data_IF_005853481075
#
_entry.id   IF_005853481075
#
_cell.length_a   1.000
_cell.length_b   1.000
_cell.length_c   1.000
_cell.angle_alpha   90.00
_cell.angle_beta   90.00
_cell.angle_gamma   90.00
#
_symmetry.space_group_name_H-M   'P 1'
#
loop_
_entity.id
_entity.type
_entity.pdbx_description
1 polymer ?
#
# COMPACT_ATOMS: atom_id res chain seq x y z
N UNK A 1 6.50 -12.00 6.50
CA UNK A 1 5.42 -11.33 5.75
C UNK A 1 6.91 -10.87 4.24
N UNK A 2 6.43 -10.41 3.65
CA UNK A 2 7.50 -9.53 2.90
C UNK A 2 6.65 -8.17 3.02
N UNK A 3 7.55 -7.16 2.69
CA UNK A 3 7.16 -5.95 2.46
C UNK A 3 5.76 -5.35 1.79
N UNK A 4 6.30 -5.77 0.15
CA UNK A 4 5.38 -6.38 -0.65
C UNK A 4 3.93 -6.53 -0.13
N UNK A 5 3.68 -7.65 0.15
CA UNK A 5 2.69 -8.71 0.78
C UNK A 5 2.24 -7.32 1.79
N UNK A 6 2.68 -7.12 2.68
CA UNK A 6 1.99 -6.33 4.05
C UNK A 6 1.32 -5.16 3.21
N UNK A 7 2.17 -4.69 2.60
CA UNK A 7 1.33 -3.18 2.03
C UNK A 7 0.60 -3.51 1.06
N UNK A 8 0.35 -4.62 0.15
CA UNK A 8 -1.37 -5.20 -0.55
C UNK A 8 -2.23 -5.07 0.48
N UNK A 9 -1.97 -6.15 1.54
CA UNK A 9 -2.98 -6.63 2.30
C UNK A 9 -3.58 -5.70 2.99
N UNK A 10 -2.94 -4.70 3.51
CA UNK A 10 -3.32 -3.56 4.11
C UNK A 10 -4.27 -2.40 3.43
N UNK A 11 -3.78 -2.25 1.77
CA UNK A 11 -4.49 -1.32 1.36
C UNK A 11 -6.13 -2.08 0.51
N UNK A 12 -5.59 -3.58 0.71
CA UNK A 12 -7.08 -4.62 0.02
C UNK A 12 -7.96 -4.48 1.53
N UNK A 13 -7.94 -4.17 2.37
CA UNK A 13 -8.79 -4.32 3.39
C UNK A 13 -9.23 -2.69 3.79
N UNK A 14 -8.02 -2.04 4.08
CA UNK A 14 -8.43 -0.08 4.59
C UNK A 14 -8.93 0.60 3.35
N UNK A 15 -8.87 0.48 2.07
CA UNK A 15 -9.15 1.03 1.05
C UNK A 15 -7.87 2.19 0.22
N UNK A 16 -7.91 3.25 0.37
CA UNK A 16 -7.16 4.23 0.17
C UNK A 16 -6.63 5.11 1.56
N UNK A 17 -5.38 5.02 1.64
CA UNK A 17 -4.19 5.26 2.42
C UNK A 17 -3.24 6.20 2.07
N UNK A 18 -2.42 7.23 3.15
CA UNK A 18 -1.03 7.69 2.54
C UNK A 18 -0.25 6.39 3.35
N UNK A 19 1.33 7.23 2.91
CA UNK A 19 2.38 6.16 2.99
C UNK A 19 2.33 6.04 4.92
N UNK A 20 1.66 7.56 5.42
CA UNK A 20 2.00 6.69 7.04
C UNK A 20 1.33 5.58 7.34
N UNK A 21 -0.31 6.35 6.70
CA UNK A 21 -1.28 5.28 7.32
C UNK A 21 -0.81 3.86 7.04
N UNK A 22 -0.39 3.25 5.94
CA UNK A 22 0.06 1.95 5.38
C UNK A 22 0.70 1.36 6.66
N UNK A 23 2.23 2.27 6.85
CA UNK A 23 3.07 1.99 7.66
C UNK A 23 2.45 1.58 9.38
N UNK A 24 1.56 2.37 9.83
CA UNK A 24 1.01 2.22 11.31
C UNK A 24 0.12 1.40 10.45
N UNK A 25 -0.77 1.00 9.81
CA UNK A 25 -1.56 -0.24 9.96
C UNK A 25 -0.88 -1.62 9.57
N UNK A 26 0.23 -1.90 9.07
CA UNK A 26 1.54 -2.36 8.65
C UNK A 26 1.57 -3.19 10.16
N UNK A 27 2.14 -2.16 11.00
CA UNK A 27 2.46 -2.40 12.32
C UNK A 27 1.20 -3.17 13.06
N UNK A 28 0.40 -1.96 12.99
CA UNK A 28 -1.01 -2.72 14.11
C UNK A 28 -1.77 -3.75 13.89
N UNK A 29 -1.85 -4.32 12.31
CA UNK A 29 -2.71 -5.51 11.69
C UNK A 29 -1.58 -6.90 11.82
N UNK A 30 -0.47 -6.47 11.30
CA UNK A 30 0.46 -7.74 10.98
C UNK A 30 1.32 -7.61 11.53
N UNK A 31 1.88 -6.83 12.47
CA UNK A 31 3.04 -6.18 13.41
C UNK A 31 4.25 -6.33 12.72
N UNK A 32 3.92 -5.67 11.33
CA UNK A 32 4.84 -5.83 10.02
C UNK A 32 5.69 -4.60 10.42
N UNK A 33 7.05 -4.26 10.93
CA UNK A 33 7.88 -2.74 10.87
C UNK A 33 8.20 -2.56 9.16
N UNK A 34 7.58 -1.49 8.81
CA UNK A 34 7.55 -0.63 7.42
C UNK A 34 7.78 0.82 7.66
N UNK A 35 8.80 1.59 7.20
CA UNK A 35 8.52 3.09 7.67
C UNK A 35 8.08 3.56 6.54
N UNK A 36 7.48 4.63 6.54
CA UNK A 36 6.56 5.20 5.58
C UNK A 36 7.37 5.41 4.15
N UNK A 37 8.37 5.91 3.94
CA UNK A 37 9.20 5.51 3.01
C UNK A 37 9.25 4.75 2.21
N UNK A 38 9.48 2.98 2.65
CA UNK A 38 9.36 2.06 2.25
C UNK A 38 8.36 1.61 1.94
N UNK A 39 6.77 1.67 2.57
CA UNK A 39 5.66 1.72 1.87
C UNK A 39 5.70 2.56 0.58
N UNK A 40 6.37 3.69 0.64
CA UNK A 40 6.22 4.25 -0.64
C UNK A 40 6.77 4.06 -1.98
N UNK A 41 8.04 3.47 -1.91
CA UNK A 41 8.85 2.54 -2.53
C UNK A 41 7.71 1.57 -2.67
N UNK A 42 7.69 0.57 -2.43
CA UNK A 42 6.76 -0.17 -2.67
C UNK A 42 5.17 -0.04 -3.54
N UNK A 43 4.94 0.91 -2.92
CA UNK A 43 3.21 1.68 -3.91
C UNK A 43 4.11 2.40 -5.17
N UNK A 44 5.31 2.65 -5.52
CA UNK A 44 5.96 3.18 -6.48
C UNK A 44 5.85 1.69 -7.85
N UNK A 45 6.35 0.64 -7.48
CA UNK A 45 6.41 -0.10 -8.05
C UNK A 45 5.20 -0.63 -7.98
N UNK A 46 4.44 -0.83 -7.56
CA UNK A 46 2.59 -1.11 -7.61
C UNK A 46 2.41 -0.46 -9.32
N UNK A 47 2.76 0.85 -8.68
CA UNK A 47 2.18 2.01 -9.60
C UNK A 47 2.68 1.58 -11.08
N UNK A 48 3.85 1.28 -11.11
CA UNK A 48 4.61 1.39 -12.66
C UNK A 48 4.70 -0.12 -13.11
N UNK A 49 3.87 -0.87 -12.06
CA UNK A 49 3.02 -2.15 -12.95
C UNK A 49 1.82 -1.98 -13.50
N UNK A 50 0.64 -1.01 -12.96
CA UNK A 50 -0.40 -0.50 -13.39
C UNK A 50 -1.67 -1.36 -12.10
N UNK A 51 -1.19 -1.76 -10.97
CA UNK A 51 -1.66 -2.45 -10.27
C UNK A 51 -1.88 -1.26 -8.92
N UNK A 52 -1.60 -0.16 -8.53
CA UNK A 52 -2.05 0.76 -8.29
C UNK A 52 -1.86 2.17 -8.59
N UNK A 53 -2.31 3.04 -8.11
CA UNK A 53 -2.40 4.25 -7.76
C UNK A 53 -2.29 5.19 -7.08
N UNK A 54 -2.14 6.35 -7.15
CA UNK A 54 -1.83 7.48 -6.30
C UNK A 54 -2.17 9.15 -6.44
N UNK A 55 -2.78 9.53 -5.86
CA UNK A 55 -3.30 11.04 -5.89
C UNK A 55 -2.81 11.98 -4.81
N UNK A 56 -2.26 13.37 -5.04
CA UNK A 56 -2.23 14.10 -3.96
C UNK A 56 -3.66 15.13 -3.46
N UNK A 57 -3.63 14.99 -2.03
CA UNK A 57 -4.80 15.42 -1.71
C UNK A 57 -5.15 16.92 -1.56
N UNK A 58 -5.55 17.78 -0.72
CA UNK A 58 -5.89 19.16 -0.28
C UNK A 58 -4.54 19.44 0.37
N UNK A 59 -3.60 18.90 1.35
CA UNK A 59 -3.21 18.90 1.96
C UNK A 59 -1.47 18.38 1.43
N UNK A 60 -1.57 18.10 0.44
CA UNK A 60 -0.02 17.75 -0.64
C UNK A 60 -0.16 16.36 -0.36
N UNK A 61 -0.51 15.57 0.12
CA UNK A 61 -0.16 13.98 0.98
C UNK A 61 -0.99 13.32 -0.13
N UNK A 62 0.28 12.26 -0.46
CA UNK A 62 0.03 11.67 -1.55
C UNK A 62 -0.90 10.39 -1.13
N UNK A 63 -2.01 9.31 -1.16
CA UNK A 63 -2.64 8.60 -1.45
C UNK A 63 -2.82 7.75 -2.21
N UNK A 64 -2.68 6.58 -1.51
CA UNK A 64 -2.44 5.66 -2.84
C UNK A 64 -3.70 4.49 -2.33
N UNK A 65 -3.99 3.72 -3.47
CA UNK A 65 -5.01 2.55 -4.06
C UNK A 65 -4.41 1.23 -4.70
N UNK A 66 -5.30 0.74 -4.51
CA UNK A 66 -5.38 -0.97 -5.29
C UNK A 66 -6.04 -0.83 -6.83
N UNK A 67 -5.71 -1.34 -7.98
CA UNK A 67 -6.73 -1.24 -9.09
C UNK A 67 -7.38 -2.70 -9.25
N UNK A 68 -6.70 -3.90 -8.46
CA UNK A 68 -7.65 -4.55 -8.10
C UNK A 68 -8.53 -4.92 -7.03
N UNK A 69 -9.13 -5.75 -7.27
CA UNK A 69 -10.29 -6.30 -5.97
C UNK A 69 -9.72 -7.47 -4.77
N UNK A 70 -8.89 -7.73 -5.27
CA UNK A 70 -8.58 -8.97 -4.40
C UNK A 70 -6.79 -8.89 -4.12
N UNK A 71 -6.21 -8.90 -3.44
CA UNK A 71 -4.91 -8.83 -2.96
C UNK A 71 -3.88 -10.21 -3.45
N UNK A 72 -4.84 -11.57 -3.51
CA UNK A 72 -4.83 -12.87 -4.07
C UNK A 72 -4.81 -12.77 -5.53
N UNK A 73 -5.20 -11.77 -6.74
CA UNK A 73 -4.99 -11.58 -7.81
C UNK A 73 -3.06 -11.32 -8.25
N UNK A 74 -2.50 -10.43 -7.18
CA UNK A 74 -1.57 -9.29 -7.30
C UNK A 74 -0.36 -10.52 -7.12
N UNK A 75 -0.95 -10.84 -6.03
CA UNK A 75 0.24 -11.98 -5.75
C UNK A 75 0.48 -13.42 -5.99
N UNK A 76 -0.67 -14.41 -6.42
CA UNK A 76 -0.46 -15.47 -7.16
C UNK A 76 -0.79 -15.51 -8.67
N UNK A 77 -1.06 -14.07 -9.16
CA UNK A 77 -1.36 -13.50 -10.74
C UNK A 77 0.15 -13.99 -11.32
#
# INVERSE_FOLDING_TARGET
MERKKAVIKVLSECGTLTAKQISAFAKRKYDFDITPHGASGVMRGLIGQGLAGSSKDENNQTRYWLNVCSWKDMVDG
#
